data_IF_038684434813
#
_entry.id   IF_038684434813
#
_cell.length_a   1.000
_cell.length_b   1.000
_cell.length_c   1.000
_cell.angle_alpha   90.00
_cell.angle_beta   90.00
_cell.angle_gamma   90.00
#
_symmetry.space_group_name_H-M   'P 1'
#
loop_
_entity.id
_entity.type
_entity.pdbx_description
1 polymer ?
#
# COMPACT_ATOMS: atom_id res chain seq x y z
N UNK A 1 23.85 -13.33 -15.62
CA UNK A 1 22.72 -13.62 -16.01
C UNK A 1 22.23 -12.51 -14.73
N UNK A 2 21.65 -11.89 -16.00
CA UNK A 2 20.71 -11.09 -14.99
C UNK A 2 19.04 -11.84 -14.71
N UNK A 3 19.26 -11.99 -13.15
CA UNK A 3 18.67 -12.96 -12.44
C UNK A 3 17.21 -12.34 -12.06
N UNK A 4 17.24 -10.94 -12.55
CA UNK A 4 15.61 -10.29 -12.62
C UNK A 4 14.79 -9.88 -13.83
N UNK A 5 15.27 -10.55 -14.96
CA UNK A 5 14.92 -9.85 -16.17
C UNK A 5 13.52 -10.87 -16.57
N UNK A 6 12.97 -11.50 -16.00
CA UNK A 6 11.62 -11.94 -16.01
C UNK A 6 11.10 -11.11 -15.74
N UNK A 7 10.86 -10.26 -14.27
CA UNK A 7 10.43 -9.29 -13.55
C UNK A 7 10.47 -7.99 -14.45
N UNK A 8 11.78 -7.57 -14.71
CA UNK A 8 11.81 -6.55 -16.15
C UNK A 8 11.17 -7.02 -16.99
N UNK A 9 11.26 -7.72 -18.06
CA UNK A 9 10.03 -8.25 -19.27
C UNK A 9 8.72 -8.25 -18.59
N UNK A 10 8.31 -8.48 -17.37
CA UNK A 10 6.92 -8.06 -16.89
C UNK A 10 6.33 -7.15 -16.87
N UNK A 11 7.17 -6.38 -15.99
CA UNK A 11 7.13 -4.65 -15.93
C UNK A 11 6.94 -3.95 -17.04
N UNK A 12 7.88 -4.11 -17.96
CA UNK A 12 7.49 -3.93 -19.56
C UNK A 12 6.30 -4.07 -20.26
N UNK A 13 6.17 -5.27 -20.18
CA UNK A 13 4.40 -5.79 -20.38
C UNK A 13 3.52 -4.68 -19.73
N UNK A 14 3.40 -4.43 -18.80
CA UNK A 14 2.51 -4.18 -18.36
C UNK A 14 2.32 -2.39 -18.92
N UNK A 15 3.18 -2.08 -19.34
CA UNK A 15 3.01 -0.51 -19.89
C UNK A 15 2.01 -0.80 -20.95
N UNK A 16 2.47 -1.74 -21.52
CA UNK A 16 1.61 -2.14 -22.53
C UNK A 16 0.27 -2.60 -23.26
N UNK A 17 -0.16 -2.69 -21.02
CA UNK A 17 -1.76 -2.75 -21.39
C UNK A 17 -2.42 -1.67 -20.58
N UNK A 18 -2.20 -0.58 -20.79
CA UNK A 18 -3.09 0.56 -20.44
C UNK A 18 -2.17 0.88 -19.01
N UNK A 19 -1.20 0.54 -18.10
CA UNK A 19 -0.40 1.10 -16.96
C UNK A 19 0.56 2.05 -17.57
N UNK A 20 0.06 3.20 -17.11
CA UNK A 20 1.24 4.52 -17.79
C UNK A 20 2.57 4.65 -17.47
N UNK A 21 2.98 3.86 -15.90
CA UNK A 21 4.01 3.64 -15.62
C UNK A 21 4.13 2.72 -14.14
N UNK A 22 5.29 2.10 -13.73
CA UNK A 22 5.63 1.26 -12.89
C UNK A 22 6.85 1.25 -12.49
N UNK A 23 6.80 0.82 -11.19
CA UNK A 23 8.47 0.58 -10.78
C UNK A 23 8.28 0.05 -9.45
N UNK A 24 9.44 -0.71 -9.17
CA UNK A 24 9.58 -1.87 -8.31
C UNK A 24 11.37 -1.72 -7.63
N UNK A 25 10.86 -1.83 -6.33
CA UNK A 25 12.45 -2.19 -5.93
C UNK A 25 12.57 -3.34 -4.87
N UNK A 26 13.24 -3.89 -5.07
CA UNK A 26 13.46 -5.69 -4.41
C UNK A 26 14.82 -5.30 -3.55
N UNK A 27 14.50 -5.68 -1.89
CA UNK A 27 15.32 -5.72 -0.67
C UNK A 27 15.49 -7.45 -0.85
N UNK A 28 16.79 -8.01 -0.26
CA UNK A 28 17.33 -9.26 0.04
C UNK A 28 18.08 -9.23 1.19
N UNK A 29 18.28 -9.47 2.64
CA UNK A 29 19.01 -9.41 3.46
C UNK A 29 19.39 -7.69 3.66
N UNK A 30 17.92 -6.85 3.86
CA UNK A 30 17.94 -5.61 4.11
C UNK A 30 19.18 -4.89 2.78
N UNK A 31 19.71 -5.32 2.02
CA UNK A 31 20.24 -5.13 0.62
C UNK A 31 19.75 -4.79 -1.03
N UNK A 32 19.44 -3.49 -0.99
CA UNK A 32 18.97 -3.20 -2.32
C UNK A 32 19.13 -4.24 -3.39
N UNK A 33 18.88 -5.03 -4.10
CA UNK A 33 19.36 -5.89 -5.08
C UNK A 33 18.80 -5.76 -6.31
N UNK A 34 18.00 -5.05 -6.45
CA UNK A 34 17.21 -4.55 -8.09
C UNK A 34 16.54 -3.40 -8.09
N UNK A 35 16.53 -2.87 -9.00
CA UNK A 35 15.55 -1.42 -9.21
C UNK A 35 14.90 -1.05 -10.49
N UNK A 36 14.20 -0.96 -10.92
CA UNK A 36 13.63 -0.57 -12.53
C UNK A 36 12.40 0.16 -12.21
N UNK A 37 12.26 1.01 -13.06
CA UNK A 37 11.16 1.58 -14.27
C UNK A 37 10.78 1.43 -15.08
N UNK A 38 9.34 1.46 -15.85
CA UNK A 38 9.08 1.31 -16.91
C UNK A 38 7.80 2.26 -17.22
N UNK A 39 7.77 2.73 -18.22
CA UNK A 39 6.36 3.64 -18.95
C UNK A 39 7.13 5.11 -18.24
N UNK A 40 5.45 5.82 -17.99
CA UNK A 40 6.04 7.58 -17.88
C UNK A 40 4.62 7.34 -16.35
N UNK A 41 5.23 8.15 -15.38
CA UNK A 41 4.54 9.53 -14.43
C UNK A 41 3.90 10.47 -15.14
N UNK A 42 3.69 10.85 -16.05
CA UNK A 42 3.00 11.59 -16.90
C UNK A 42 2.96 11.35 -18.50
N UNK A 43 1.79 10.71 -18.92
CA UNK A 43 1.99 10.70 -20.05
C UNK A 43 1.91 11.25 -21.10
N UNK A 44 0.90 12.45 -20.89
CA UNK A 44 0.86 13.26 -21.61
C UNK A 44 1.78 14.18 -22.01
N UNK A 45 3.01 14.50 -21.41
CA UNK A 45 4.01 15.28 -21.30
C UNK A 45 5.38 14.61 -21.66
N UNK A 46 5.13 13.10 -21.50
CA UNK A 46 5.94 11.89 -21.62
C UNK A 46 7.39 11.66 -20.98
N UNK A 47 7.26 12.73 -19.53
CA UNK A 47 8.08 12.68 -18.56
C UNK A 47 8.26 10.90 -18.20
N UNK A 48 9.02 10.38 -18.07
CA UNK A 48 9.23 9.09 -17.71
C UNK A 48 9.40 8.42 -16.42
N UNK A 49 8.88 7.59 -15.87
CA UNK A 49 8.98 6.86 -14.67
C UNK A 49 9.97 6.79 -13.95
N UNK A 50 10.34 7.02 -12.70
CA UNK A 50 11.84 7.45 -12.36
C UNK A 50 11.82 6.25 -11.20
N UNK A 51 10.77 6.21 -10.40
CA UNK A 51 10.86 5.45 -9.45
C UNK A 51 10.44 5.84 -7.95
N UNK A 52 11.02 7.67 -8.18
CA UNK A 52 10.62 8.45 -6.95
C UNK A 52 9.68 9.41 -6.66
N UNK A 53 8.72 8.71 -7.62
CA UNK A 53 7.17 9.69 -7.52
C UNK A 53 6.40 9.04 -6.13
N UNK A 54 5.74 10.64 -5.92
CA UNK A 54 4.86 10.82 -4.54
C UNK A 54 3.69 10.09 -5.20
N UNK A 55 3.27 8.72 -4.79
CA UNK A 55 2.08 8.01 -4.97
C UNK A 55 1.36 7.70 -4.04
N UNK A 56 -0.12 7.47 -3.97
CA UNK A 56 -0.83 7.30 -3.21
C UNK A 56 -1.00 5.78 -2.83
N UNK A 57 -0.27 5.24 -1.95
CA UNK A 57 -0.13 3.92 -1.36
C UNK A 57 -1.66 2.87 -0.77
N UNK A 58 -2.76 3.94 -0.80
CA UNK A 58 -3.91 3.27 -0.14
C UNK A 58 -4.03 2.56 0.89
N UNK A 59 -4.12 1.14 0.49
CA UNK A 59 -4.40 0.24 1.97
C UNK A 59 -3.16 0.03 2.20
N UNK A 60 -2.07 0.17 1.81
CA UNK A 60 -0.76 -0.01 2.24
C UNK A 60 -0.38 0.91 3.62
N UNK A 61 -1.16 1.55 3.69
CA UNK A 61 -1.18 2.79 4.88
C UNK A 61 -1.65 1.95 6.21
N UNK A 62 -2.43 1.17 5.96
CA UNK A 62 -2.78 0.56 7.22
C UNK A 62 -1.64 -0.36 8.02
N UNK A 63 -0.68 -0.85 7.52
CA UNK A 63 0.43 -1.42 8.10
C UNK A 63 0.97 -0.30 9.06
N UNK A 64 1.35 0.94 8.93
CA UNK A 64 2.03 2.03 9.37
C UNK A 64 0.78 2.18 10.59
N UNK A 65 -0.51 2.54 10.14
CA UNK A 65 -1.86 2.88 11.41
C UNK A 65 -1.66 1.39 12.35
N UNK A 66 -1.36 0.35 11.53
CA UNK A 66 -1.88 -0.54 12.98
C UNK A 66 -0.54 -1.31 13.52
N UNK A 67 1.01 -0.53 13.07
CA UNK A 67 2.21 -0.41 13.65
C UNK A 67 2.08 0.47 15.25
N UNK A 68 1.41 1.62 14.30
CA UNK A 68 1.27 2.99 15.57
C UNK A 68 0.37 2.37 16.84
N UNK A 69 -0.87 1.64 16.13
CA UNK A 69 -1.43 1.05 17.59
C UNK A 69 -1.20 -0.08 17.98
N UNK A 70 -0.61 -0.41 17.46
CA UNK A 70 0.23 -2.13 18.18
C UNK A 70 0.94 -1.24 19.28
N UNK A 71 1.83 -0.13 19.17
CA UNK A 71 3.14 0.45 20.25
C UNK A 71 2.06 1.06 21.18
N UNK A 72 0.72 1.14 20.94
CA UNK A 72 0.04 1.83 22.16
C UNK A 72 -0.81 0.78 22.90
N UNK A 73 -1.08 -0.77 22.74
CA UNK A 73 -0.87 -1.76 22.87
C UNK A 73 0.09 -2.14 24.24
N UNK A 74 1.03 -2.04 23.77
CA UNK A 74 2.42 -2.53 23.99
C UNK A 74 2.54 -1.54 25.71
N UNK A 75 2.05 -0.70 25.51
CA UNK A 75 1.83 0.51 26.62
C UNK A 75 1.00 0.13 27.41
N UNK A 76 -0.28 -0.12 27.02
CA UNK A 76 -1.32 -0.77 27.93
C UNK A 76 -2.43 0.34 27.91
N UNK A 77 -2.61 1.01 26.70
CA UNK A 77 -3.65 2.28 26.95
C UNK A 77 -4.53 1.97 26.18
N UNK A 78 -4.73 0.14 25.83
CA UNK A 78 -6.19 -0.13 25.15
C UNK A 78 -5.94 -1.68 25.01
N UNK A 79 -6.72 -2.65 25.44
CA UNK A 79 -6.58 -3.86 24.80
C UNK A 79 -7.17 -4.68 23.43
N UNK A 80 -6.39 -5.53 23.05
CA UNK A 80 -7.44 -5.75 21.68
C UNK A 80 -8.90 -6.22 21.38
N UNK A 81 -9.69 -6.67 22.99
CA UNK A 81 -10.72 -6.92 23.00
C UNK A 81 -12.01 -5.71 23.55
N UNK A 82 -10.75 -4.63 24.15
CA UNK A 82 -11.87 -3.21 24.30
C UNK A 82 -13.13 -2.78 23.00
N UNK A 83 -13.89 -2.91 23.50
CA UNK A 83 -14.99 -1.96 22.84
C UNK A 83 -14.88 -0.66 22.27
N UNK A 84 -14.82 -0.35 20.69
CA UNK A 84 -14.51 0.92 20.55
C UNK A 84 -15.22 2.24 21.14
N UNK A 85 -16.23 1.54 21.42
CA UNK A 85 -17.52 2.76 22.13
C UNK A 85 -16.62 3.11 23.42
N UNK A 86 -15.85 2.92 24.16
CA UNK A 86 -15.34 3.09 25.07
C UNK A 86 -14.01 4.45 24.88
N UNK A 87 -13.89 4.11 23.57
CA UNK A 87 -12.81 5.42 23.15
C UNK A 87 -13.92 6.77 22.10
N UNK A 88 -14.49 6.25 21.38
CA UNK A 88 -15.73 6.96 20.76
C UNK A 88 -17.02 6.58 21.57
N UNK A 89 -17.21 7.24 21.80
CA UNK A 89 -18.89 6.57 22.17
C UNK A 89 -19.93 6.52 21.17
N UNK A 90 -19.82 7.40 20.07
CA UNK A 90 -20.69 7.47 18.93
C UNK A 90 -20.90 6.35 18.56
N UNK A 91 -20.08 4.92 18.75
CA UNK A 91 -20.07 3.59 18.01
C UNK A 91 -20.71 2.77 19.04
N UNK A 92 -21.68 3.24 20.16
CA UNK A 92 -22.47 2.43 21.22
C UNK A 92 -23.53 2.22 20.59
N UNK A 93 -23.93 2.32 19.51
CA UNK A 93 -25.43 2.32 18.66
C UNK A 93 -25.44 1.76 17.11
N UNK A 94 -24.39 1.77 17.10
CA UNK A 94 -23.84 1.36 15.64
C UNK A 94 -24.47 -0.27 15.25
N UNK A 95 -25.08 -0.38 14.00
CA UNK A 95 -25.34 -1.49 13.95
C UNK A 95 -25.32 -1.62 12.03
N UNK A 96 -25.34 -2.94 11.73
CA UNK A 96 -25.38 -3.35 10.10
C UNK A 96 -26.83 -3.24 9.52
N UNK A 97 -26.67 -2.86 8.45
CA UNK A 97 -27.91 -2.76 7.83
C UNK A 97 -28.16 -3.83 7.14
N UNK A 98 -29.10 -4.58 7.52
CA UNK A 98 -29.00 -6.15 6.94
C UNK A 98 -29.83 -5.48 5.33
N UNK A 99 -29.93 -6.88 4.44
CA UNK A 99 -30.59 -6.52 3.12
C UNK A 99 -31.79 -6.31 2.66
N UNK A 100 -32.41 -6.78 4.37
CA UNK A 100 -33.87 -7.07 4.24
C UNK A 100 -34.84 -5.21 5.22
N UNK A 101 -33.76 -4.48 5.48
CA UNK A 101 -34.14 -2.91 6.32
C UNK A 101 -34.44 -2.48 5.10
N UNK A 102 -36.07 -1.93 4.55
CA UNK A 102 -36.33 -1.26 3.84
C UNK A 102 -36.62 0.30 4.53
#
# INVERSE_FOLDING_TARGET
MDNFIKIKNFMDRLTSWRIPGNSITIYIDNRRVFDYSSGYSDVENKIPMTGNELLNIYSCSKVATVTAALQLYEKGIFLLDDPLYEYIPEFRDMYVKDKDDN
#
